data_IF_126570415275
#
_entry.id   IF_126570415275
#
_cell.length_a   1.000
_cell.length_b   1.000
_cell.length_c   1.000
_cell.angle_alpha   90.00
_cell.angle_beta   90.00
_cell.angle_gamma   90.00
#
_symmetry.space_group_name_H-M   'P 1'
#
loop_
_entity.id
_entity.type
_entity.pdbx_description
1 polymer ?
#
# COMPACT_ATOMS: atom_id res chain seq x y z
N UNK A 1 -63.57 9.05 -20.64
CA UNK A 1 -62.59 9.08 -21.74
C UNK A 1 -61.85 9.26 -20.51
N UNK A 2 -60.44 8.84 -20.15
CA UNK A 2 -59.71 8.92 -19.52
C UNK A 2 -59.29 9.56 -17.66
N UNK A 3 -59.21 8.49 -16.59
CA UNK A 3 -58.19 7.23 -16.78
C UNK A 3 -56.68 8.09 -15.79
N UNK A 4 -56.67 8.45 -14.53
CA UNK A 4 -55.67 9.08 -13.95
C UNK A 4 -54.94 7.75 -13.53
N UNK A 5 -53.99 7.34 -14.21
CA UNK A 5 -52.64 5.82 -14.47
C UNK A 5 -51.60 6.61 -13.61
N UNK A 6 -51.89 6.86 -12.28
CA UNK A 6 -50.87 7.07 -11.78
C UNK A 6 -49.76 6.22 -11.39
N UNK A 7 -48.87 5.92 -12.30
CA UNK A 7 -47.71 4.76 -11.94
C UNK A 7 -46.27 5.32 -12.03
N UNK A 8 -45.24 4.78 -11.42
CA UNK A 8 -44.08 5.31 -11.88
C UNK A 8 -43.64 6.40 -11.09
N UNK A 9 -42.54 6.58 -9.89
CA UNK A 9 -42.03 4.63 -9.37
C UNK A 9 -40.84 5.59 -8.17
N UNK A 10 -41.29 4.63 -7.16
CA UNK A 10 -40.00 4.79 -5.89
C UNK A 10 -39.08 4.07 -6.09
N UNK A 11 -38.15 4.95 -7.31
CA UNK A 11 -36.98 4.76 -7.65
C UNK A 11 -36.19 4.33 -6.19
N UNK A 12 -36.21 3.23 -5.61
CA UNK A 12 -35.17 3.16 -4.03
C UNK A 12 -33.54 4.04 -4.91
N UNK A 13 -33.70 5.27 -4.19
CA UNK A 13 -32.02 6.13 -4.49
C UNK A 13 -31.57 5.49 -3.79
N UNK A 14 -30.64 4.46 -4.38
CA UNK A 14 -29.50 4.13 -3.32
C UNK A 14 -28.68 5.57 -3.07
N UNK A 15 -28.51 5.46 -1.64
CA UNK A 15 -27.92 6.70 -1.18
C UNK A 15 -26.34 7.01 -2.08
N UNK A 16 -26.24 7.91 -2.82
CA UNK A 16 -24.91 8.07 -3.31
C UNK A 16 -23.92 7.39 -2.36
N UNK A 17 -23.52 7.57 -1.48
CA UNK A 17 -22.80 6.92 -0.64
C UNK A 17 -22.41 5.48 -0.79
N UNK A 18 -23.12 4.98 -0.77
CA UNK A 18 -23.92 3.45 -1.06
C UNK A 18 -23.44 2.92 -2.69
N UNK A 19 -24.25 3.70 -3.91
CA UNK A 19 -23.42 3.26 -4.94
C UNK A 19 -21.98 3.81 -5.02
N UNK A 20 -21.03 4.73 -4.53
CA UNK A 20 -19.95 4.56 -4.32
C UNK A 20 -19.45 3.84 -3.79
N UNK A 21 -19.42 3.21 -2.76
CA UNK A 21 -18.85 2.09 -1.53
C UNK A 21 -19.12 1.07 -2.74
N UNK A 22 -20.33 0.81 -3.37
CA UNK A 22 -20.11 -0.64 -4.03
C UNK A 22 -19.08 -0.70 -5.44
N UNK A 23 -19.33 0.67 -5.90
CA UNK A 23 -17.94 0.85 -7.08
C UNK A 23 -16.87 0.46 -6.44
N UNK A 24 -16.54 1.20 -5.70
CA UNK A 24 -14.93 1.19 -5.24
C UNK A 24 -15.00 -0.10 -4.49
N UNK A 25 -15.93 -0.88 -3.93
CA UNK A 25 -15.61 -2.38 -3.65
C UNK A 25 -15.66 -3.51 -4.88
N UNK A 26 -16.18 -3.01 -5.29
CA UNK A 26 -16.28 -4.01 -7.03
C UNK A 26 -14.64 -3.60 -7.56
N UNK A 27 -14.32 -2.51 -8.07
CA UNK A 27 -13.05 -2.28 -8.16
C UNK A 27 -11.80 -2.73 -7.41
N UNK A 28 -11.86 -2.86 -6.45
CA UNK A 28 -11.08 -3.64 -5.68
C UNK A 28 -10.97 -4.87 -5.30
N UNK A 29 -12.25 -5.61 -5.22
CA UNK A 29 -12.42 -7.04 -5.65
C UNK A 29 -11.80 -7.43 -7.06
N UNK A 30 -12.02 -6.85 -8.03
CA UNK A 30 -11.71 -6.70 -9.12
C UNK A 30 -10.04 -6.89 -9.62
N UNK A 31 -9.76 -5.50 -9.21
CA UNK A 31 -8.30 -5.53 -8.66
C UNK A 31 -7.65 -6.70 -8.25
N UNK A 32 -7.91 -7.17 -6.94
CA UNK A 32 -7.64 -8.00 -6.03
C UNK A 32 -7.77 -9.56 -6.86
N UNK A 33 -8.90 -9.96 -7.53
CA UNK A 33 -8.84 -11.46 -8.94
C UNK A 33 -7.83 -10.77 -9.40
N UNK A 34 -7.65 -9.91 -10.15
CA UNK A 34 -6.81 -10.21 -11.33
C UNK A 34 -5.07 -9.95 -10.79
N UNK A 35 -4.76 -9.60 -9.67
CA UNK A 35 -3.82 -9.95 -8.76
C UNK A 35 -3.84 -11.50 -8.25
N UNK A 36 -4.70 -12.56 -8.39
CA UNK A 36 -4.90 -13.85 -7.93
C UNK A 36 -4.18 -14.40 -9.19
N UNK A 37 -4.61 -14.23 -10.53
CA UNK A 37 -4.68 -14.30 -12.03
C UNK A 37 -3.57 -14.31 -12.57
N UNK A 38 -2.40 -13.55 -11.96
CA UNK A 38 -1.14 -12.96 -12.51
C UNK A 38 -0.47 -13.70 -11.51
N UNK A 39 -0.91 -13.78 -10.24
CA UNK A 39 0.13 -15.00 -9.40
C UNK A 39 -0.25 -16.72 -10.14
N UNK A 40 -0.97 -17.00 -10.87
CA UNK A 40 -1.02 -18.50 -11.33
C UNK A 40 -0.24 -18.62 -12.66
N UNK A 41 -0.40 -17.75 -13.14
CA UNK A 41 0.52 -17.44 -14.56
C UNK A 41 2.18 -17.97 -14.03
N UNK A 42 2.39 -17.87 -13.38
CA UNK A 42 3.82 -17.57 -13.14
C UNK A 42 4.95 -18.78 -12.61
N UNK A 43 5.59 -19.34 -13.96
CA UNK A 43 6.57 -20.20 -13.40
C UNK A 43 7.46 -20.23 -12.77
N UNK A 44 7.57 -21.24 -11.98
CA UNK A 44 8.50 -20.81 -10.68
C UNK A 44 9.46 -21.53 -11.27
N UNK A 45 10.54 -20.45 -11.71
CA UNK A 45 12.36 -21.12 -11.86
C UNK A 45 12.52 -20.77 -10.58
N UNK A 46 12.84 -22.28 -9.86
CA UNK A 46 13.56 -22.13 -8.60
C UNK A 46 15.36 -22.05 -8.57
N UNK A 47 15.50 -22.19 -9.50
CA UNK A 47 17.36 -22.30 -10.08
C UNK A 47 17.46 -20.58 -10.11
N UNK A 48 16.81 -19.87 -11.16
CA UNK A 48 17.12 -18.90 -10.84
C UNK A 48 16.74 -17.88 -9.46
N UNK A 49 15.42 -18.54 -8.97
CA UNK A 49 15.78 -18.00 -7.62
C UNK A 49 16.11 -18.01 -7.38
N UNK A 50 16.79 -18.84 -6.80
CA UNK A 50 18.38 -19.35 -5.73
C UNK A 50 19.48 -18.57 -6.17
N UNK A 51 19.53 -18.26 -7.20
CA UNK A 51 21.13 -17.73 -8.12
C UNK A 51 20.52 -16.43 -7.07
N UNK A 52 19.57 -15.46 -7.50
CA UNK A 52 18.94 -14.24 -7.52
C UNK A 52 19.13 -13.81 -5.67
N UNK A 53 19.04 -14.99 -5.01
CA UNK A 53 18.98 -14.91 -3.43
C UNK A 53 20.72 -14.82 -3.12
N UNK A 54 21.59 -15.70 -3.77
CA UNK A 54 22.93 -14.89 -3.74
C UNK A 54 23.19 -14.15 -4.10
N UNK A 55 22.81 -13.55 -5.22
CA UNK A 55 23.18 -12.14 -5.45
C UNK A 55 22.63 -10.93 -4.34
N UNK A 56 21.24 -11.55 -4.32
CA UNK A 56 20.67 -10.26 -3.01
C UNK A 56 21.96 -10.34 -2.04
N UNK A 57 21.90 -11.44 -1.77
CA UNK A 57 23.06 -11.80 0.26
C UNK A 57 23.72 -11.32 -0.57
N UNK A 58 25.04 -11.54 -1.86
CA UNK A 58 26.54 -10.87 -1.97
C UNK A 58 26.11 -9.05 -1.83
N UNK A 59 25.41 -8.60 -2.62
CA UNK A 59 25.34 -7.27 -2.49
C UNK A 59 24.97 -6.64 -0.89
N UNK A 60 23.85 -7.06 -0.32
CA UNK A 60 23.94 -6.95 0.91
C UNK A 60 25.01 -6.88 2.01
N UNK A 61 26.08 -7.68 1.73
CA UNK A 61 27.41 -7.27 3.18
C UNK A 61 28.09 -6.42 2.15
N UNK A 62 28.04 -6.36 0.34
CA UNK A 62 28.60 -5.53 0.13
C UNK A 62 28.32 -3.95 0.21
N UNK A 63 27.19 -3.52 0.68
CA UNK A 63 26.55 -2.59 1.08
C UNK A 63 26.57 -2.05 2.60
N UNK A 64 27.05 -3.53 3.36
CA UNK A 64 27.03 -3.76 4.86
C UNK A 64 25.83 -3.65 5.39
N UNK A 65 24.78 -4.16 5.10
CA UNK A 65 23.62 -4.16 5.87
C UNK A 65 23.97 -5.01 6.96
N UNK A 66 23.04 -5.03 7.85
CA UNK A 66 23.04 -6.08 8.86
C UNK A 66 22.77 -7.23 8.78
N UNK A 67 23.41 -8.52 8.95
CA UNK A 67 23.07 -9.92 8.57
C UNK A 67 21.67 -10.05 9.12
N UNK A 68 21.03 -10.84 8.40
CA UNK A 68 19.47 -11.05 8.54
C UNK A 68 19.14 -12.24 9.44
N UNK A 69 20.73 -13.08 9.60
CA UNK A 69 20.73 -14.75 9.98
C UNK A 69 21.29 -14.29 11.45
N UNK A 70 21.70 -13.60 12.02
CA UNK A 70 22.00 -12.94 13.13
C UNK A 70 20.78 -12.16 13.59
N UNK A 71 20.42 -11.72 13.47
CA UNK A 71 19.01 -10.46 13.80
C UNK A 71 18.35 -11.85 14.42
N UNK A 72 17.87 -12.96 13.03
CA UNK A 72 17.05 -13.18 13.29
C UNK A 72 17.54 -14.74 14.70
N UNK A 73 18.67 -15.21 14.85
CA UNK A 73 19.18 -15.88 15.65
C UNK A 73 18.79 -15.10 17.10
N UNK A 74 19.48 -14.01 17.32
CA UNK A 74 19.43 -13.09 18.42
C UNK A 74 17.78 -13.11 18.72
N UNK A 75 16.77 -12.72 18.08
CA UNK A 75 15.51 -12.54 18.08
C UNK A 75 14.77 -14.17 18.71
N UNK A 76 15.24 -15.31 18.62
CA UNK A 76 14.90 -15.97 18.40
C UNK A 76 15.17 -17.02 19.72
N UNK A 77 16.40 -16.34 20.31
CA UNK A 77 16.22 -16.34 21.61
C UNK A 77 15.25 -16.18 22.78
N UNK A 78 14.59 -15.73 22.72
CA UNK A 78 13.24 -15.05 23.30
C UNK A 78 11.98 -16.09 22.31
N UNK A 79 12.03 -17.37 23.58
CA UNK A 79 10.73 -18.10 23.07
C UNK A 79 9.67 -18.14 22.05
N UNK A 80 8.75 -16.79 22.56
CA UNK A 80 7.95 -16.52 21.82
C UNK A 80 7.82 -15.92 20.84
N UNK A 81 9.01 -15.60 20.70
CA UNK A 81 9.33 -14.14 19.53
C UNK A 81 9.14 -14.89 18.25
N UNK A 82 9.12 -15.72 18.08
CA UNK A 82 8.77 -16.73 16.24
C UNK A 82 7.21 -16.46 16.51
N UNK A 83 6.83 -17.12 17.16
CA UNK A 83 5.11 -17.70 17.01
C UNK A 83 4.86 -15.81 17.28
N UNK A 84 5.00 -14.90 17.56
CA UNK A 84 4.20 -13.99 17.61
C UNK A 84 4.56 -12.46 16.49
N UNK A 85 5.65 -13.28 15.67
CA UNK A 85 6.14 -12.62 14.77
C UNK A 85 5.54 -13.03 13.60
N UNK A 86 4.80 -14.47 13.68
CA UNK A 86 4.33 -15.30 12.19
C UNK A 86 2.69 -14.77 12.43
N UNK A 87 2.56 -14.85 13.91
CA UNK A 87 1.08 -14.26 14.05
C UNK A 87 0.61 -12.85 13.70
N UNK A 88 1.84 -12.10 13.89
CA UNK A 88 1.58 -10.48 13.05
C UNK A 88 1.83 -10.80 11.55
N UNK A 89 2.73 -11.51 11.28
CA UNK A 89 2.70 -11.52 10.01
C UNK A 89 1.54 -11.86 8.82
N UNK A 90 1.03 -13.16 9.63
CA UNK A 90 -0.38 -13.62 9.12
C UNK A 90 -1.80 -12.44 9.35
N UNK A 91 -1.41 -12.04 10.50
CA UNK A 91 -2.91 -11.87 10.94
C UNK A 91 -3.23 -10.06 11.01
N UNK A 92 -2.04 -9.13 10.44
CA UNK A 92 -1.89 -7.66 10.33
C UNK A 92 -2.12 -7.35 9.31
N UNK A 93 -1.48 -7.57 8.48
CA UNK A 93 -1.54 -7.04 7.04
C UNK A 93 -2.36 -6.85 6.28
N UNK A 94 -3.40 -7.70 5.48
CA UNK A 94 -4.73 -7.21 5.23
C UNK A 94 -5.89 -6.57 6.03
N UNK A 95 -5.71 -6.80 7.50
CA UNK A 95 -7.13 -6.69 8.21
C UNK A 95 -6.67 -5.11 8.52
N UNK A 96 -4.96 -4.63 8.74
CA UNK A 96 -4.59 -3.31 9.31
C UNK A 96 -5.06 -2.35 8.05
N UNK A 97 -4.43 -2.70 6.71
CA UNK A 97 -4.88 -2.18 5.12
C UNK A 97 -6.17 -1.85 5.19
N UNK A 98 -7.18 -2.75 5.24
CA UNK A 98 -8.38 -2.82 5.36
C UNK A 98 -8.94 -1.84 6.36
N UNK A 99 -8.73 -1.73 7.60
CA UNK A 99 -8.99 -0.86 8.65
C UNK A 99 -8.48 0.36 8.13
N UNK A 100 -7.52 0.59 7.50
CA UNK A 100 -7.02 2.51 7.61
C UNK A 100 -7.51 2.78 6.04
N UNK A 101 -8.32 1.49 4.98
CA UNK A 101 -9.14 2.26 4.02
C UNK A 101 -10.35 2.63 4.47
N UNK A 102 -10.84 1.88 5.32
CA UNK A 102 -12.26 2.25 5.51
C UNK A 102 -12.31 3.68 6.39
N UNK A 103 -11.46 3.74 7.50
CA UNK A 103 -11.18 4.90 7.89
C UNK A 103 -11.06 5.98 7.34
N UNK A 104 -10.20 6.06 6.16
CA UNK A 104 -10.18 7.11 5.32
C UNK A 104 -11.43 7.27 4.59
N UNK A 105 -11.97 6.49 3.86
CA UNK A 105 -12.98 6.55 3.28
C UNK A 105 -14.41 7.03 4.02
N UNK A 106 -14.41 6.61 5.35
CA UNK A 106 -15.68 7.15 6.23
C UNK A 106 -15.22 8.69 6.48
N UNK A 107 -14.01 9.00 6.82
CA UNK A 107 -13.92 10.17 8.06
C UNK A 107 -12.84 11.19 6.96
N UNK A 108 -11.86 11.00 5.55
CA UNK A 108 -10.97 11.21 4.92
C UNK A 108 -10.79 11.33 3.49
N UNK A 109 -12.13 11.42 3.10
CA UNK A 109 -12.34 10.63 1.59
C UNK A 109 -11.51 11.27 0.51
N UNK A 110 -10.81 12.32 0.81
CA UNK A 110 -9.92 12.64 -0.60
C UNK A 110 -8.68 11.93 -0.18
N UNK A 111 -8.54 11.86 0.86
CA UNK A 111 -7.72 11.08 1.28
C UNK A 111 -7.26 9.61 0.68
N UNK A 112 -8.33 9.24 0.79
CA UNK A 112 -8.80 7.58 0.48
C UNK A 112 -7.94 7.38 -0.58
N UNK A 113 -8.98 8.76 -1.90
CA UNK A 113 -8.87 8.42 -3.30
C UNK A 113 -7.65 8.41 -3.58
N UNK A 114 -6.43 8.82 -3.06
CA UNK A 114 -5.40 9.25 -3.29
C UNK A 114 -4.37 8.00 -2.71
N UNK A 115 -4.57 7.62 -1.37
CA UNK A 115 -3.94 6.08 -0.78
C UNK A 115 -4.20 5.10 -1.39
N UNK A 116 -5.94 4.82 -2.15
CA UNK A 116 -6.08 4.11 -3.12
C UNK A 116 -5.14 3.56 -4.18
N UNK A 117 -5.07 4.66 -4.96
CA UNK A 117 -4.44 4.48 -5.82
C UNK A 117 -2.93 4.32 -5.84
N UNK A 118 -2.25 5.29 -4.99
CA UNK A 118 -0.83 5.03 -4.23
C UNK A 118 -1.02 3.36 -3.72
N UNK A 119 -1.87 3.03 -3.31
CA UNK A 119 -1.84 1.07 -2.82
C UNK A 119 -1.93 0.37 -4.16
N UNK A 120 -2.77 0.91 -5.06
CA UNK A 120 -2.71 0.16 -6.23
C UNK A 120 -1.69 0.10 -7.39
N UNK A 121 -1.06 0.96 -7.74
CA UNK A 121 0.50 1.25 -7.96
C UNK A 121 1.39 0.71 -7.38
N UNK A 122 1.58 0.91 -6.27
CA UNK A 122 2.26 0.02 -5.66
C UNK A 122 2.18 -1.72 -5.86
N UNK A 123 1.04 -1.92 -5.65
CA UNK A 123 0.77 -2.99 -5.97
C UNK A 123 1.33 -3.85 -7.02
N UNK A 124 0.94 -2.94 -8.17
CA UNK A 124 0.84 -3.18 -9.65
C UNK A 124 1.94 -3.45 -9.89
N UNK A 125 3.19 -2.49 -9.18
CA UNK A 125 4.88 -2.60 -9.16
C UNK A 125 5.31 -3.42 -8.99
N UNK A 126 4.86 -3.68 -7.35
CA UNK A 126 5.45 -4.84 -6.98
C UNK A 126 5.35 -6.30 -7.82
N UNK A 127 4.21 -6.44 -8.16
CA UNK A 127 3.46 -7.98 -9.34
C UNK A 127 4.59 -7.34 -10.26
N UNK A 128 4.81 -6.67 -10.84
CA UNK A 128 5.78 -6.52 -12.09
C UNK A 128 7.64 -6.83 -11.92
N UNK A 129 7.77 -6.39 -10.38
CA UNK A 129 9.36 -6.70 -10.24
C UNK A 129 9.36 -8.05 -9.76
N UNK A 130 8.11 -8.52 -9.35
CA UNK A 130 7.94 -9.91 -8.83
C UNK A 130 8.32 -11.34 -10.00
N UNK A 131 7.59 -10.97 -10.92
CA UNK A 131 7.39 -11.62 -12.47
C UNK A 131 8.67 -11.96 -13.17
N UNK A 132 9.66 -10.29 -13.06
CA UNK A 132 10.96 -10.55 -13.62
C UNK A 132 12.13 -10.57 -12.90
N UNK A 133 11.71 -10.81 -11.52
CA UNK A 133 13.01 -11.18 -10.49
C UNK A 133 12.24 -12.04 -9.67
N UNK A 134 12.11 -13.34 -9.74
CA UNK A 134 12.01 -14.54 -8.85
C UNK A 134 13.11 -14.54 -7.80
N UNK A 135 12.83 -14.70 -6.47
CA UNK A 135 13.73 -14.36 -5.45
C UNK A 135 13.20 -14.90 -4.31
N UNK A 136 14.29 -16.38 -4.18
CA UNK A 136 14.24 -17.01 -2.60
C UNK A 136 14.34 -16.44 -1.46
N UNK A 137 13.44 -16.81 -0.78
CA UNK A 137 13.54 -16.12 0.50
C UNK A 137 14.94 -16.69 1.53
N UNK A 138 14.96 -15.58 2.41
CA UNK A 138 16.23 -16.41 3.23
C UNK A 138 15.85 -17.34 3.67
N UNK A 139 15.17 -18.10 4.34
CA UNK A 139 14.08 -19.24 4.91
C UNK A 139 14.14 -20.72 3.70
N UNK A 140 14.55 -20.41 2.42
CA UNK A 140 14.15 -21.45 1.57
C UNK A 140 16.12 -21.74 1.07
N UNK A 141 16.83 -20.20 1.09
CA UNK A 141 18.08 -20.31 0.55
C UNK A 141 19.23 -20.79 1.03
N UNK A 142 19.05 -21.19 2.49
CA UNK A 142 20.41 -22.23 3.00
C UNK A 142 21.43 -21.31 3.95
N UNK A 143 21.44 -20.17 3.93
CA UNK A 143 22.10 -19.16 4.77
C UNK A 143 21.85 -19.32 6.16
N UNK A 144 21.32 -20.35 7.08
CA UNK A 144 21.81 -20.56 8.35
C UNK A 144 20.84 -19.76 8.90
N UNK A 145 19.20 -19.50 8.24
CA UNK A 145 18.03 -19.05 9.07
C UNK A 145 17.10 -20.33 8.94
N UNK A 146 16.10 -20.21 9.93
CA UNK A 146 14.97 -21.15 10.22
C UNK A 146 14.05 -20.83 9.57
N UNK A 147 13.13 -21.55 8.99
CA UNK A 147 11.85 -21.50 8.37
C UNK A 147 10.90 -21.50 9.72
N UNK A 148 10.25 -20.21 10.34
CA UNK A 148 9.68 -20.59 11.75
C UNK A 148 8.39 -20.73 11.18
N UNK A 149 7.75 -20.79 9.82
CA UNK A 149 6.49 -20.90 9.84
C UNK A 149 6.19 -21.91 9.75
N UNK A 150 6.74 -22.96 9.39
CA UNK A 150 7.00 -24.39 9.65
C UNK A 150 7.46 -24.92 10.93
N UNK A 151 8.17 -24.34 11.55
CA UNK A 151 9.02 -24.55 12.79
C UNK A 151 7.63 -24.59 14.25
N UNK A 152 7.31 -23.57 13.95
CA UNK A 152 6.75 -23.05 15.46
C UNK A 152 4.95 -22.65 15.15
N UNK A 153 4.61 -22.52 13.66
CA UNK A 153 3.76 -21.72 13.01
C UNK A 153 2.99 -20.46 13.73
N UNK A 154 2.15 -19.51 12.92
CA UNK A 154 0.89 -19.94 12.38
C UNK A 154 2.01 -19.99 10.53
N UNK A 155 1.59 -20.52 9.35
CA UNK A 155 2.32 -20.91 8.42
C UNK A 155 1.34 -19.82 7.26
N UNK A 156 1.92 -18.77 6.52
CA UNK A 156 1.32 -18.17 5.22
C UNK A 156 1.26 -19.25 4.21
N UNK A 157 1.60 -20.72 4.43
CA UNK A 157 1.78 -21.47 3.52
C UNK A 157 1.20 -22.43 3.74
N UNK A 158 -0.01 -22.72 3.38
CA UNK A 158 -0.07 -24.29 3.54
C UNK A 158 0.13 -25.76 3.10
N UNK A 159 0.35 -26.52 3.67
CA UNK A 159 0.54 -27.73 3.04
C UNK A 159 -0.21 -28.29 1.56
N UNK A 160 -1.53 -27.50 1.44
CA UNK A 160 -2.45 -28.60 0.68
C UNK A 160 -2.86 -27.21 0.00
N UNK A 161 -2.82 -26.38 0.10
CA UNK A 161 -3.52 -25.43 -0.79
C UNK A 161 -2.68 -24.53 -2.34
N UNK A 162 -2.64 -25.51 -3.01
CA UNK A 162 -2.28 -25.04 -4.59
C UNK A 162 -2.17 -23.45 -4.47
N UNK A 163 -1.22 -22.34 -4.41
CA UNK A 163 -1.08 -21.23 -5.12
C UNK A 163 -1.18 -19.66 -4.84
N UNK A 164 -2.01 -19.61 -3.25
CA UNK A 164 -2.15 -18.18 -3.04
C UNK A 164 -0.65 -17.67 -2.77
N UNK A 165 0.41 -17.94 -2.33
CA UNK A 165 1.67 -17.51 -2.38
C UNK A 165 2.47 -18.32 -2.76
N UNK A 166 3.22 -17.71 -4.44
CA UNK A 166 4.35 -18.64 -4.46
C UNK A 166 5.72 -18.22 -3.23
N UNK A 167 6.08 -19.13 -3.09
CA UNK A 167 7.06 -19.39 -2.07
C UNK A 167 8.72 -18.66 -2.41
N UNK A 168 8.86 -18.81 -3.42
CA UNK A 168 10.41 -17.77 -4.15
C UNK A 168 10.24 -17.08 -4.68
N UNK A 169 9.48 -15.84 -3.69
CA UNK A 169 8.93 -14.91 -4.45
C UNK A 169 9.28 -13.51 -3.75
N UNK A 170 10.03 -13.37 -3.16
CA UNK A 170 10.63 -12.22 -1.99
C UNK A 170 10.27 -10.73 -2.29
N UNK A 171 10.82 -10.36 -3.54
CA UNK A 171 10.95 -9.40 -3.68
C UNK A 171 10.38 -8.76 -4.66
N UNK A 172 9.23 -6.96 -4.35
CA UNK A 172 9.74 -6.69 -3.19
C UNK A 172 9.00 -7.14 -2.22
N UNK A 173 9.34 -6.54 -0.85
CA UNK A 173 8.59 -7.00 0.24
C UNK A 173 7.12 -6.26 0.65
N UNK A 174 6.36 -7.19 -0.28
CA UNK A 174 4.68 -5.97 -0.06
C UNK A 174 3.97 -5.75 1.17
N UNK A 175 5.08 -6.47 2.13
CA UNK A 175 4.48 -6.12 3.71
C UNK A 175 4.87 -5.41 4.40
N UNK A 176 6.24 -4.80 3.68
CA UNK A 176 6.91 -3.14 4.17
C UNK A 176 6.39 -2.47 3.54
N UNK A 177 5.83 -2.50 1.79
CA UNK A 177 5.58 -1.80 0.74
C UNK A 177 4.39 -1.13 1.78
N UNK A 178 3.00 -1.98 1.97
CA UNK A 178 2.07 -1.46 2.73
C UNK A 178 1.79 -0.86 3.87
N UNK A 179 2.55 -1.66 5.27
CA UNK A 179 3.17 -0.97 5.53
C UNK A 179 3.75 0.53 6.20
N UNK A 180 4.39 0.44 4.83
CA UNK A 180 5.06 2.32 4.59
C UNK A 180 4.25 3.12 4.27
N UNK A 181 3.23 2.80 3.73
CA UNK A 181 1.67 3.63 2.62
C UNK A 181 0.86 3.86 4.07
N UNK A 182 0.30 2.50 4.94
CA UNK A 182 -0.22 2.67 6.53
C UNK A 182 0.53 4.00 6.78
N UNK A 183 1.99 3.56 7.16
CA UNK A 183 2.26 4.88 8.46
C UNK A 183 2.34 6.16 7.23
N UNK A 184 2.77 6.49 5.93
CA UNK A 184 2.81 7.51 5.47
C UNK A 184 1.08 8.18 5.50
N UNK A 185 0.30 7.27 4.93
CA UNK A 185 -0.98 7.89 4.90
C UNK A 185 -1.36 8.28 6.20
N UNK A 186 -1.65 7.61 7.19
CA UNK A 186 -1.54 7.93 8.90
C UNK A 186 -1.00 9.17 9.28
N UNK A 187 0.49 9.46 9.02
CA UNK A 187 0.90 10.99 9.26
C UNK A 187 0.56 11.94 8.21
N UNK A 188 0.13 11.70 7.33
CA UNK A 188 -0.51 13.06 6.96
C UNK A 188 -1.91 13.34 6.86
N UNK A 189 -2.65 12.24 7.33
CA UNK A 189 -4.23 12.68 7.68
C UNK A 189 -4.15 12.84 8.73
N UNK A 190 -4.00 12.31 10.43
CA UNK A 190 -4.41 12.10 11.22
C UNK A 190 -3.26 13.50 12.46
N UNK A 191 -3.68 13.90 13.42
CA UNK A 191 -3.51 14.97 13.96
C UNK A 191 -2.38 14.44 15.34
N UNK A 192 -3.28 13.48 16.33
CA UNK A 192 -3.21 13.06 17.29
C UNK A 192 -2.32 12.71 17.61
N UNK A 193 -1.21 12.31 19.13
CA UNK A 193 -0.14 11.36 19.15
C UNK A 193 -0.20 9.97 18.24
N UNK A 194 -1.52 9.63 18.61
CA UNK A 194 -1.42 8.08 18.14
C UNK A 194 -1.51 7.61 17.23
N UNK A 195 -1.02 8.82 15.90
CA UNK A 195 -0.76 8.37 14.76
C UNK A 195 0.79 8.20 15.12
N UNK A 196 1.67 7.93 15.47
CA UNK A 196 3.10 7.72 15.91
C UNK A 196 2.85 6.32 16.59
N UNK A 197 1.71 5.60 16.95
CA UNK A 197 1.63 4.25 17.14
C UNK A 197 1.45 3.51 15.95
N UNK A 198 0.66 3.84 15.26
CA UNK A 198 0.19 3.31 13.88
C UNK A 198 1.35 3.27 13.04
N UNK A 199 1.96 4.48 13.17
CA UNK A 199 3.16 4.79 11.99
C UNK A 199 4.21 3.56 12.42
N UNK A 200 4.36 3.35 13.43
CA UNK A 200 5.29 2.47 14.39
C UNK A 200 5.23 0.53 13.94
N UNK A 201 3.76 0.83 13.08
CA UNK A 201 3.44 -0.37 12.43
C UNK A 201 4.47 -0.98 11.22
N UNK A 202 5.07 0.15 10.51
CA UNK A 202 5.96 -0.06 9.56
C UNK A 202 7.09 -0.41 9.80
N UNK A 203 7.74 0.07 10.65
CA UNK A 203 9.09 -0.73 11.60
C UNK A 203 9.37 -2.10 11.91
N UNK A 204 8.22 -2.38 12.61
CA UNK A 204 7.42 -3.41 13.23
C UNK A 204 7.83 -4.50 12.08
N UNK A 205 6.85 -4.47 11.30
CA UNK A 205 6.98 -5.23 9.77
C UNK A 205 7.95 -5.35 9.25
N UNK A 206 9.05 -4.36 9.26
CA UNK A 206 10.30 -4.57 8.64
C UNK A 206 10.62 -5.86 9.33
N UNK A 207 10.90 -5.55 10.86
CA UNK A 207 11.49 -6.53 11.51
C UNK A 207 10.83 -7.72 11.66
N UNK A 208 9.60 -7.78 11.30
CA UNK A 208 8.94 -9.08 11.72
C UNK A 208 9.30 -10.04 10.19
N UNK A 209 9.14 -9.53 9.28
CA UNK A 209 9.54 -9.73 8.04
C UNK A 209 11.07 -10.68 7.56
N UNK A 210 12.03 -9.93 8.52
CA UNK A 210 12.98 -10.01 8.35
C UNK A 210 13.43 -11.39 9.54
N UNK A 211 12.79 -11.15 10.58
CA UNK A 211 13.11 -12.22 11.95
C UNK A 211 12.72 -13.17 11.38
N UNK A 212 11.48 -13.49 10.31
CA UNK A 212 10.76 -14.89 9.89
C UNK A 212 11.40 -15.34 8.84
N UNK A 213 12.59 -14.97 8.41
CA UNK A 213 13.51 -15.07 7.25
C UNK A 213 12.39 -15.16 6.12
N UNK A 214 11.60 -14.53 5.80
CA UNK A 214 10.74 -14.29 4.49
C UNK A 214 11.31 -13.25 3.97
N UNK A 215 11.74 -12.42 4.67
CA UNK A 215 12.72 -11.41 3.60
C UNK A 215 14.01 -10.84 3.62
N UNK A 216 14.68 -9.80 2.70
CA UNK A 216 15.82 -9.60 2.93
C UNK A 216 15.84 -7.85 3.38
N UNK A 217 16.73 -7.29 3.51
CA UNK A 217 16.70 -5.78 3.77
C UNK A 217 16.33 -5.42 2.40
N UNK A 218 17.12 -5.44 1.78
CA UNK A 218 16.76 -4.80 -0.13
C UNK A 218 15.04 -5.06 -0.42
N UNK A 219 14.60 -5.87 -0.09
CA UNK A 219 13.35 -6.47 -0.23
C UNK A 219 12.17 -5.34 0.13
N UNK A 220 13.03 -4.72 1.27
CA UNK A 220 12.11 -3.18 2.49
C UNK A 220 12.84 -1.91 1.53
N UNK A 221 13.70 -2.33 0.89
CA UNK A 221 14.57 -0.76 0.48
C UNK A 221 13.49 -0.62 -0.82
N UNK A 222 13.22 -1.86 -1.84
CA UNK A 222 12.66 -1.86 -2.99
C UNK A 222 11.57 -1.20 -2.79
N UNK A 223 10.61 -2.24 -1.76
CA UNK A 223 9.24 -1.34 -1.34
C UNK A 223 8.91 -0.01 -1.39
N UNK A 224 10.09 0.52 -0.32
CA UNK A 224 9.49 1.94 0.07
C UNK A 224 10.36 3.47 -1.18
N UNK A 225 11.14 2.27 -2.38
CA UNK A 225 11.48 3.09 -4.12
C UNK A 225 10.17 2.57 -4.15
N UNK A 226 9.86 1.55 -4.89
CA UNK A 226 8.40 1.86 -5.23
C UNK A 226 6.95 2.66 -4.93
N UNK A 227 7.05 2.51 -3.22
CA UNK A 227 5.62 3.37 -3.00
C UNK A 227 6.18 4.65 -3.30
N UNK A 228 7.66 4.93 -3.04
CA UNK A 228 7.55 6.76 -3.40
C UNK A 228 7.67 7.43 -5.14
N UNK A 229 8.11 5.88 -5.52
CA UNK A 229 7.52 5.95 -7.19
C UNK A 229 5.74 6.25 -7.28
N UNK A 230 5.19 5.44 -6.80
CA UNK A 230 3.56 5.36 -6.38
C UNK A 230 3.15 6.53 -6.33
N UNK A 231 3.71 7.22 -4.89
CA UNK A 231 3.36 8.88 -4.67
C UNK A 231 3.76 9.52 -5.50
N UNK A 232 4.51 9.88 -6.23
CA UNK A 232 5.45 10.64 -7.34
C UNK A 232 4.11 10.56 -8.40
N UNK A 233 4.16 9.47 -9.10
CA UNK A 233 3.28 9.04 -9.92
C UNK A 233 1.65 10.14 -9.88
N UNK A 234 1.24 9.54 -8.42
CA UNK A 234 -0.41 10.00 -8.40
C UNK A 234 -0.21 11.25 -7.78
N UNK A 235 1.11 12.20 -7.58
CA UNK A 235 0.98 13.70 -7.39
C UNK A 235 0.85 14.38 -8.62
N UNK A 236 1.45 13.52 -9.82
CA UNK A 236 2.38 14.06 -11.39
C UNK A 236 0.43 14.09 -11.78
N UNK A 237 0.21 13.05 -11.86
CA UNK A 237 -1.28 13.10 -12.29
C UNK A 237 -2.43 13.83 -11.50
N UNK A 238 -2.12 14.31 -10.35
CA UNK A 238 -2.96 15.31 -9.92
C UNK A 238 -2.87 16.64 -10.32
N UNK A 239 -1.61 17.08 -11.15
CA UNK A 239 -1.07 18.21 -11.20
C UNK A 239 -1.69 18.35 -12.75
N UNK A 240 -1.41 16.98 -13.66
CA UNK A 240 -2.05 17.41 -15.33
C UNK A 240 -3.22 17.18 -15.02
N UNK A 241 -4.35 17.04 -14.50
CA UNK A 241 -5.60 17.34 -14.29
C UNK A 241 -5.93 18.66 -13.27
N UNK A 242 -5.51 19.25 -13.04
CA UNK A 242 -5.52 20.22 -12.29
C UNK A 242 -6.05 21.35 -13.40
N UNK A 243 -7.55 21.90 -13.23
CA UNK A 243 -7.72 23.50 -14.06
C UNK A 243 -6.72 23.98 -14.61
N UNK A 244 -6.41 24.41 -15.79
CA UNK A 244 -5.16 25.67 -16.13
C UNK A 244 -5.98 27.15 -15.01
N UNK A 245 -5.04 27.43 -14.20
CA UNK A 245 -5.55 28.55 -13.16
C UNK A 245 -5.65 29.88 -13.92
N UNK A 246 -6.86 30.28 -14.09
CA UNK A 246 -7.68 31.29 -15.15
C UNK A 246 -6.64 32.35 -15.09
N UNK A 247 -6.49 32.76 -16.10
CA UNK A 247 -5.26 33.85 -15.70
C UNK A 247 -5.34 35.01 -15.00
N UNK A 248 -5.09 35.82 -13.62
CA UNK A 248 -5.60 36.62 -13.49
C UNK A 248 -6.44 37.62 -13.65
N UNK A 249 -7.25 37.87 -14.07
CA UNK A 249 -8.13 39.30 -14.92
C UNK A 249 -7.01 40.21 -13.98
N UNK A 250 -6.82 41.41 -14.82
CA UNK A 250 -5.97 42.57 -13.95
C UNK A 250 -6.87 42.93 -13.70
N UNK A 251 -7.22 43.43 -12.65
CA UNK A 251 -7.97 44.08 -11.91
C UNK A 251 -7.89 45.44 -11.96
N UNK A 252 -9.72 45.81 -12.37
CA UNK A 252 -9.56 47.27 -13.00
C UNK A 252 -9.73 48.00 -12.41
N UNK A 253 -8.76 48.88 -12.16
CA UNK A 253 -8.36 49.58 -11.46
C UNK A 253 -9.62 50.82 -11.60
N UNK A 254 -10.21 50.77 -10.26
CA UNK A 254 -11.30 51.82 -10.09
C UNK A 254 -10.95 52.89 -10.23
N UNK A 255 -11.64 53.94 -11.56
CA UNK A 255 -11.45 55.12 -11.45
C UNK A 255 -11.98 55.88 -10.61
N UNK A 256 -11.28 56.72 -9.09
CA UNK A 256 -12.06 57.37 -8.34
C UNK A 256 -13.76 58.62 -8.83
N UNK A 257 -14.07 58.35 -8.32
CA UNK A 257 -15.54 59.32 -8.99
C UNK A 257 -14.58 60.42 -8.49
N UNK A 258 -14.78 61.25 -9.45
CA UNK A 258 -14.87 63.37 -9.51
C UNK A 258 -16.40 63.85 -9.09
N UNK A 259 -16.31 63.98 -7.70
CA UNK A 259 -16.83 64.44 -7.04
C UNK A 259 -17.08 65.93 -7.63
N UNK A 260 -17.55 65.85 -8.57
CA UNK A 260 -17.53 67.67 -9.08
C UNK A 260 -19.28 68.64 -8.32
N UNK A 261 -19.08 68.19 -7.05
CA UNK A 261 -20.04 69.46 -6.61
C UNK A 261 -19.79 71.18 -6.17
N UNK A 262 -20.64 71.84 -7.49
CA UNK A 262 -20.16 73.06 -7.79
C UNK A 262 -21.08 73.63 -6.68
N UNK A 263 -21.42 74.47 -5.26
CA UNK A 263 -21.86 74.93 -5.07
C UNK A 263 -22.80 76.69 -5.85
N UNK A 264 -23.71 76.35 -6.07
CA UNK A 264 -24.37 77.80 -6.58
C UNK A 264 -24.52 79.31 -5.53
N UNK A 265 -24.18 80.23 -6.02
CA UNK A 265 -24.01 81.42 -5.63
C UNK A 265 -24.60 82.49 -6.44
N UNK A 266 -25.13 83.25 -6.09
CA UNK A 266 -26.26 84.46 -6.35
C UNK A 266 -26.99 84.19 -8.20
#
# INVERSE_FOLDING_TARGET
MTGDVVRMGRGRVFPAKARSFVTELALMLTLFAVYKAGRVLIDQNVGAAMANALHIWDLERALFLPDESALQRWVLEWEPAAFLANLYYVGVHFPGTALLLVWLFVRHRDAYRRVRTELVLLTAAGMVVHMAFPLAPPRLAGFGTVDTMLAVGPSAYPAAADGIANQYAAMPSLHVGWALLVAVAVVRTARGRWRWVVAAHAPVTVLVVVVTANHYWLDGLVAAALLLGAIAATNGLARLRAPARPAATPARIARPARDGGVPSAA
#
